data_IF_894228864871
#
_entry.id   IF_894228864871
#
_cell.length_a   1.000
_cell.length_b   1.000
_cell.length_c   1.000
_cell.angle_alpha   90.00
_cell.angle_beta   90.00
_cell.angle_gamma   90.00
#
_symmetry.space_group_name_H-M   'P 1'
#
loop_
_entity.id
_entity.type
_entity.pdbx_description
1 polymer ?
#
# COMPACT_ATOMS: atom_id res chain seq x y z
N UNK A 1 -27.19 -31.27 -30.45
CA UNK A 1 -27.71 -31.16 -29.19
C UNK A 1 -26.11 -31.02 -28.83
N UNK A 2 -25.20 -30.19 -28.15
CA UNK A 2 -24.13 -30.57 -27.49
C UNK A 2 -24.53 -30.38 -26.13
N UNK A 3 -24.26 -31.41 -25.43
CA UNK A 3 -23.85 -30.95 -23.77
C UNK A 3 -23.14 -30.53 -23.28
N UNK A 4 -23.68 -29.97 -22.31
CA UNK A 4 -22.71 -28.48 -21.74
C UNK A 4 -22.23 -29.73 -20.70
N UNK A 5 -20.53 -29.37 -20.41
CA UNK A 5 -20.12 -30.45 -19.51
C UNK A 5 -20.21 -29.55 -18.10
N UNK A 6 -20.43 -30.70 -16.85
CA UNK A 6 -20.59 -30.31 -15.47
C UNK A 6 -20.05 -29.42 -15.04
N UNK A 7 -20.09 -28.43 -14.25
CA UNK A 7 -19.82 -27.97 -12.92
C UNK A 7 -19.29 -28.41 -12.15
N UNK A 8 -17.53 -28.96 -11.86
CA UNK A 8 -17.00 -29.15 -11.11
C UNK A 8 -16.52 -28.47 -9.93
N UNK A 9 -17.51 -28.30 -9.01
CA UNK A 9 -17.28 -27.73 -7.38
C UNK A 9 -15.52 -28.37 -6.99
N UNK A 10 -14.95 -27.51 -6.57
CA UNK A 10 -13.86 -27.55 -5.67
C UNK A 10 -14.21 -26.82 -4.05
N UNK A 11 -14.69 -28.27 -3.61
CA UNK A 11 -14.74 -27.55 -1.70
C UNK A 11 -13.20 -27.42 -1.36
N UNK A 12 -12.96 -26.51 -1.20
CA UNK A 12 -11.48 -26.17 -0.23
C UNK A 12 -11.49 -25.84 1.21
N UNK A 13 -11.53 -26.82 1.91
CA UNK A 13 -11.77 -26.84 3.42
C UNK A 13 -10.04 -25.97 3.75
N UNK A 14 -9.75 -24.61 4.49
CA UNK A 14 -8.46 -24.59 4.65
C UNK A 14 -8.89 -24.75 6.90
N UNK A 15 -7.94 -25.77 6.95
CA UNK A 15 -7.29 -26.01 8.32
C UNK A 15 -5.83 -25.34 8.57
N UNK A 16 -5.62 -24.44 9.51
CA UNK A 16 -4.22 -24.07 9.61
C UNK A 16 -3.67 -24.60 10.57
N UNK A 17 -2.84 -24.85 10.05
CA UNK A 17 -1.33 -25.65 10.90
C UNK A 17 -0.26 -25.30 10.70
N UNK A 18 0.22 -24.77 12.05
CA UNK A 18 1.96 -24.31 11.78
C UNK A 18 2.42 -25.43 11.54
N UNK A 19 3.75 -25.66 10.32
CA UNK A 19 4.63 -26.07 10.04
C UNK A 19 4.59 -27.07 8.21
N UNK A 20 5.07 -26.73 8.08
CA UNK A 20 6.09 -27.23 6.53
C UNK A 20 5.74 -27.80 5.59
N UNK A 21 4.06 -28.60 6.31
CA UNK A 21 2.89 -29.66 5.00
C UNK A 21 1.83 -29.14 4.76
N UNK A 22 1.33 -28.43 3.79
CA UNK A 22 0.12 -28.53 3.19
C UNK A 22 -0.55 -30.01 2.28
N UNK A 23 -1.03 -30.61 3.29
CA UNK A 23 -2.26 -31.85 2.30
C UNK A 23 -3.55 -31.58 1.96
N UNK A 24 -3.54 -31.45 0.57
CA UNK A 24 -4.77 -30.75 -0.03
C UNK A 24 -5.44 -32.36 -0.27
N UNK A 25 -6.43 -32.77 -0.39
CA UNK A 25 -7.25 -33.99 -0.65
C UNK A 25 -8.08 -33.30 -1.92
N UNK A 26 -8.15 -34.03 -3.03
CA UNK A 26 -8.99 -33.38 -4.33
C UNK A 26 -9.44 -34.84 -4.26
N UNK A 27 -11.59 -34.92 -4.34
CA UNK A 27 -12.14 -35.98 -4.53
C UNK A 27 -12.58 -35.79 -6.48
N UNK A 28 -12.98 -36.71 -6.95
CA UNK A 28 -12.73 -36.38 -8.18
C UNK A 28 -13.71 -37.43 -8.31
N UNK A 29 -15.09 -37.47 -9.07
CA UNK A 29 -15.78 -38.67 -9.48
C UNK A 29 -15.40 -38.41 -11.43
N UNK A 30 -15.03 -39.31 -11.35
CA UNK A 30 -14.87 -40.09 -13.25
C UNK A 30 -15.02 -40.62 -13.56
N UNK A 31 -15.89 -40.96 -14.57
CA UNK A 31 -16.09 -42.29 -15.48
C UNK A 31 -15.28 -42.99 -15.69
N UNK A 32 -15.68 -44.63 -15.15
CA UNK A 32 -14.34 -45.83 -16.05
C UNK A 32 -13.53 -45.86 -17.40
N UNK A 33 -12.46 -45.73 -16.95
CA UNK A 33 -12.07 -46.01 -17.90
C UNK A 33 -11.31 -44.64 -18.58
N UNK A 34 -11.10 -43.78 -17.68
CA UNK A 34 -10.57 -42.03 -17.56
C UNK A 34 -9.29 -42.08 -17.26
N UNK A 35 -8.29 -42.23 -17.65
CA UNK A 35 -6.74 -41.95 -17.19
C UNK A 35 -6.78 -40.34 -16.39
N UNK A 36 -6.28 -40.35 -15.10
CA UNK A 36 -5.93 -38.74 -14.53
C UNK A 36 -4.40 -39.01 -14.48
N UNK A 37 -4.08 -37.69 -15.33
CA UNK A 37 -2.65 -37.92 -15.26
C UNK A 37 -2.19 -36.18 -13.95
N UNK A 38 -2.01 -36.65 -13.17
CA UNK A 38 -1.50 -35.52 -11.69
C UNK A 38 0.09 -35.22 -12.36
N UNK A 39 0.06 -33.92 -12.84
CA UNK A 39 1.51 -33.25 -12.96
C UNK A 39 1.78 -31.55 -11.81
N UNK A 40 2.48 -32.17 -10.82
CA UNK A 40 3.08 -31.29 -9.69
C UNK A 40 4.03 -30.41 -10.14
N UNK A 41 3.91 -28.88 -10.47
CA UNK A 41 4.81 -28.40 -11.00
C UNK A 41 5.41 -28.24 -9.57
N UNK A 42 6.42 -27.86 -9.86
CA UNK A 42 7.78 -27.40 -8.23
C UNK A 42 6.85 -25.77 -7.54
N UNK A 43 6.91 -25.45 -6.56
CA UNK A 43 6.47 -24.56 -6.13
C UNK A 43 7.26 -23.45 -6.35
N UNK A 44 6.53 -22.34 -7.41
CA UNK A 44 7.35 -21.41 -7.91
C UNK A 44 7.61 -20.66 -6.89
N UNK A 45 9.02 -20.84 -6.00
CA UNK A 45 8.92 -19.32 -4.71
C UNK A 45 9.09 -18.08 -5.45
N UNK A 46 7.62 -17.47 -5.11
CA UNK A 46 7.28 -16.28 -5.27
C UNK A 46 8.25 -15.38 -3.92
N UNK A 47 9.16 -15.30 -4.72
CA UNK A 47 10.07 -14.30 -3.75
C UNK A 47 9.29 -13.53 -3.00
N UNK A 48 8.77 -13.62 -1.97
CA UNK A 48 8.56 -12.84 -0.75
C UNK A 48 9.36 -11.53 -0.61
N UNK A 49 9.17 -10.30 -1.62
CA UNK A 49 9.44 -9.18 -1.24
C UNK A 49 9.79 -8.93 -0.04
N UNK A 50 11.25 -9.29 1.00
CA UNK A 50 11.52 -8.67 1.97
C UNK A 50 10.88 -7.09 1.99
N UNK A 51 9.71 -7.06 3.12
CA UNK A 51 9.12 -5.82 3.08
C UNK A 51 10.14 -5.05 3.42
N UNK A 52 10.59 -3.51 3.26
CA UNK A 52 11.27 -2.48 3.66
C UNK A 52 11.49 -2.40 4.82
N UNK A 53 12.51 -2.87 5.12
CA UNK A 53 13.32 -3.09 6.84
C UNK A 53 12.94 -1.09 7.59
N UNK A 54 12.57 -0.04 6.44
CA UNK A 54 12.66 1.02 6.53
C UNK A 54 12.49 2.47 6.01
N UNK A 55 12.38 3.39 5.74
CA UNK A 55 12.94 4.22 4.58
C UNK A 55 14.38 4.11 3.87
N UNK A 56 14.15 3.58 2.24
CA UNK A 56 15.50 3.79 1.62
C UNK A 56 16.36 4.81 1.92
N UNK A 57 17.90 4.26 1.75
CA UNK A 57 18.97 5.09 1.95
C UNK A 57 18.58 6.16 0.94
N UNK A 58 18.39 6.20 -0.20
CA UNK A 58 18.18 7.18 -1.26
C UNK A 58 17.61 8.49 -0.49
N UNK A 59 16.41 7.72 -0.18
CA UNK A 59 15.65 8.70 0.55
C UNK A 59 15.81 9.31 1.40
N UNK A 60 16.76 8.64 2.53
CA UNK A 60 17.32 9.22 3.49
C UNK A 60 18.03 11.04 3.26
N UNK A 61 19.17 9.99 1.78
CA UNK A 61 19.82 11.32 1.81
C UNK A 61 19.33 12.22 1.13
N UNK A 62 18.17 12.57 0.40
CA UNK A 62 17.05 13.57 0.13
C UNK A 62 16.73 13.83 1.40
N UNK A 63 15.90 13.41 2.55
CA UNK A 63 15.70 14.13 3.46
C UNK A 63 16.95 14.95 4.22
N UNK A 64 18.33 14.52 4.14
CA UNK A 64 19.09 15.32 4.48
C UNK A 64 19.21 16.14 4.04
N UNK A 65 19.17 16.63 2.38
CA UNK A 65 19.56 17.61 1.59
C UNK A 65 18.63 18.94 1.63
N UNK A 66 17.17 18.68 1.36
CA UNK A 66 16.36 18.93 0.93
C UNK A 66 15.45 19.19 2.33
N UNK A 67 15.21 18.58 2.81
CA UNK A 67 14.27 19.04 4.24
C UNK A 67 14.93 20.15 5.59
N UNK A 68 14.41 21.23 5.85
CA UNK A 68 15.08 21.88 6.54
C UNK A 68 15.14 20.75 7.99
N UNK A 69 16.50 21.36 8.72
CA UNK A 69 16.45 20.38 9.70
C UNK A 69 15.96 20.53 11.24
N UNK A 70 14.92 21.22 11.15
CA UNK A 70 13.73 21.17 12.17
C UNK A 70 12.74 19.96 12.22
N UNK A 71 12.56 19.86 10.82
CA UNK A 71 11.46 18.66 10.74
C UNK A 71 11.91 17.27 9.91
N UNK A 72 13.11 17.23 9.50
CA UNK A 72 13.47 16.08 9.54
C UNK A 72 13.45 15.03 10.22
N UNK A 73 13.04 14.98 11.23
CA UNK A 73 13.03 14.09 12.21
C UNK A 73 11.33 13.09 12.03
N UNK A 74 10.57 14.38 11.92
CA UNK A 74 8.92 14.61 11.57
C UNK A 74 8.97 14.07 10.49
N UNK A 75 8.96 14.62 9.47
CA UNK A 75 9.28 14.07 7.83
C UNK A 75 9.49 11.96 7.79
N UNK A 76 10.84 11.59 8.26
CA UNK A 76 11.41 10.67 8.51
C UNK A 76 10.32 9.23 9.35
N UNK A 77 9.75 9.80 10.42
CA UNK A 77 9.15 9.53 11.23
C UNK A 77 7.51 8.95 10.43
N UNK A 78 7.21 10.19 9.27
CA UNK A 78 5.90 10.19 8.72
C UNK A 78 6.31 9.05 7.69
N UNK A 79 7.57 9.07 7.32
CA UNK A 79 7.43 8.06 5.85
C UNK A 79 8.12 6.55 6.24
N UNK A 80 9.07 6.45 7.48
CA UNK A 80 8.88 5.09 7.90
C UNK A 80 8.11 4.38 8.51
N UNK A 81 7.41 5.50 9.08
CA UNK A 81 5.45 4.59 9.61
C UNK A 81 4.92 4.23 8.26
N UNK A 82 5.11 4.83 7.02
CA UNK A 82 4.17 4.18 6.05
C UNK A 82 4.50 2.95 5.55
N UNK A 83 5.86 3.39 5.41
CA UNK A 83 6.35 2.09 4.91
C UNK A 83 6.25 0.87 5.81
N UNK A 84 6.40 0.92 7.17
CA UNK A 84 6.57 -0.06 7.63
C UNK A 84 5.58 -0.64 8.45
N UNK A 85 4.51 0.63 9.36
CA UNK A 85 2.84 -0.13 9.45
C UNK A 85 2.63 0.10 8.29
N UNK A 86 2.42 0.49 7.21
CA UNK A 86 1.57 0.18 6.28
C UNK A 86 1.68 0.14 5.39
N UNK A 87 3.00 -0.65 4.71
CA UNK A 87 3.53 -1.34 3.26
C UNK A 87 3.42 -1.02 2.57
N UNK A 88 3.89 0.77 2.72
CA UNK A 88 3.66 1.43 1.22
C UNK A 88 5.12 1.49 0.30
N UNK A 89 5.47 1.69 -0.99
CA UNK A 89 6.54 1.95 -1.09
C UNK A 89 6.05 3.60 -1.87
N UNK A 90 7.81 3.96 -1.52
CA UNK A 90 8.44 5.29 -1.82
C UNK A 90 8.66 5.72 -3.10
N UNK A 91 7.96 5.99 -4.03
CA UNK A 91 9.08 6.31 -5.18
C UNK A 91 9.63 7.77 -5.64
N UNK A 92 10.52 7.80 -5.62
CA UNK A 92 10.92 9.51 -6.17
C UNK A 92 10.33 9.48 -7.68
N UNK A 93 10.29 11.13 -7.38
CA UNK A 93 9.64 11.41 -8.75
C UNK A 93 10.75 11.46 -9.60
N UNK A 94 10.33 10.93 -11.03
CA UNK A 94 10.79 10.72 -12.01
C UNK A 94 11.52 12.07 -12.75
N UNK A 95 12.31 12.44 -13.00
CA UNK A 95 13.38 13.64 -14.32
C UNK A 95 13.79 14.52 -12.95
N UNK A 96 14.69 15.19 -13.79
CA UNK A 96 15.70 16.43 -12.78
C UNK A 96 14.99 17.53 -12.49
N UNK A 97 14.01 17.83 -13.18
CA UNK A 97 13.02 19.14 -12.74
C UNK A 97 11.75 18.69 -11.39
N UNK A 98 11.44 17.41 -11.07
CA UNK A 98 10.69 16.66 -9.99
C UNK A 98 11.03 16.83 -8.77
N UNK A 99 12.21 17.09 -7.84
CA UNK A 99 12.59 16.56 -6.70
C UNK A 99 12.17 17.50 -5.80
N UNK A 100 10.54 17.85 -5.66
CA UNK A 100 10.16 18.61 -4.73
C UNK A 100 9.27 18.06 -4.09
N UNK A 101 8.87 16.83 -4.10
CA UNK A 101 8.39 15.75 -3.43
C UNK A 101 8.57 14.28 -3.59
N UNK A 102 7.93 13.45 -2.43
CA UNK A 102 7.92 12.15 -2.83
C UNK A 102 6.73 11.64 -2.78
N UNK A 103 6.28 10.81 -3.62
CA UNK A 103 5.28 10.04 -3.55
C UNK A 103 5.23 8.84 -2.77
N UNK A 104 3.88 8.53 -1.79
CA UNK A 104 3.92 7.24 -1.87
C UNK A 104 2.68 6.77 -2.23
N UNK A 105 2.73 5.11 -2.43
CA UNK A 105 2.23 4.58 -2.71
C UNK A 105 1.45 3.33 -2.05
N UNK A 106 0.22 2.64 -2.27
CA UNK A 106 -0.39 1.66 -1.16
C UNK A 106 0.77 0.57 -1.54
N UNK A 107 0.55 -0.47 -0.57
CA UNK A 107 1.17 -2.13 -0.52
C UNK A 107 0.26 -2.83 -1.67
N UNK A 108 1.26 -3.49 -2.42
CA UNK A 108 1.06 -4.47 -3.62
C UNK A 108 -0.37 -4.38 -3.97
N UNK A 109 -1.21 -5.29 -2.62
CA UNK A 109 -2.53 -5.77 -2.99
C UNK A 109 -3.74 -4.82 -3.22
N UNK A 110 -3.47 -3.50 -3.21
CA UNK A 110 -3.77 -2.38 -3.45
C UNK A 110 -3.90 -2.05 -5.05
N UNK A 111 -5.27 -1.74 -5.68
CA UNK A 111 -4.50 -0.66 -6.72
C UNK A 111 -3.78 0.32 -6.79
N UNK A 112 -2.43 0.12 -7.81
CA UNK A 112 -1.77 1.35 -8.13
C UNK A 112 -2.11 2.71 -8.39
N UNK A 113 -2.63 3.20 -6.89
CA UNK A 113 -2.58 5.04 -7.11
C UNK A 113 -1.70 5.67 -5.96
N UNK A 114 -1.62 6.78 -6.15
CA UNK A 114 -0.86 7.42 -5.34
C UNK A 114 -2.02 7.73 -4.23
N UNK A 115 -1.34 7.69 -2.72
CA UNK A 115 -1.98 7.81 -1.46
C UNK A 115 -1.54 9.02 -0.98
N UNK A 116 -0.49 9.59 -0.84
CA UNK A 116 0.28 10.74 -0.25
C UNK A 116 1.47 11.11 -1.15
N UNK A 117 1.75 12.44 -0.97
CA UNK A 117 2.83 13.48 -0.92
C UNK A 117 3.04 14.07 0.00
N UNK A 118 4.48 13.57 -0.41
CA UNK A 118 5.00 14.62 0.90
C UNK A 118 6.34 16.07 0.06
N UNK A 119 5.63 17.37 0.36
CA UNK A 119 7.18 18.20 -0.29
C UNK A 119 8.05 18.34 0.68
N UNK A 120 9.16 18.14 0.30
CA UNK A 120 10.64 18.18 1.10
C UNK A 120 10.58 19.59 1.72
N UNK A 121 10.30 20.78 0.54
CA UNK A 121 11.08 21.71 1.46
C UNK A 121 10.13 22.66 2.32
N UNK A 122 8.83 21.97 2.75
CA UNK A 122 8.14 22.44 3.88
C UNK A 122 7.42 21.42 4.65
N UNK A 123 7.46 19.68 4.17
CA UNK A 123 6.69 18.67 4.59
C UNK A 123 5.29 18.88 4.48
N UNK A 124 4.91 19.49 3.65
CA UNK A 124 3.28 19.84 3.13
C UNK A 124 3.03 18.29 2.80
N UNK A 125 1.85 17.67 3.42
CA UNK A 125 1.67 16.41 2.90
C UNK A 125 -0.03 16.14 2.30
N UNK A 126 0.50 15.80 1.18
CA UNK A 126 -0.88 16.24 0.18
C UNK A 126 -1.69 14.48 0.25
N UNK A 127 -2.63 14.34 1.22
CA UNK A 127 -2.98 12.70 1.25
C UNK A 127 -4.44 12.76 0.53
N UNK A 128 -4.55 11.44 -0.97
CA UNK A 128 -5.32 11.19 -1.73
C UNK A 128 -6.25 10.45 -1.37
N UNK A 129 -7.18 10.71 -0.19
CA UNK A 129 -7.97 9.60 0.02
C UNK A 129 -9.35 10.27 -1.19
N UNK A 130 -9.41 11.58 -1.76
CA UNK A 130 -10.47 12.06 -2.38
C UNK A 130 -11.40 12.62 -1.03
N UNK A 131 -12.38 13.14 -1.50
CA UNK A 131 -13.59 13.74 -0.83
C UNK A 131 -13.78 13.20 0.72
N UNK A 132 -13.25 13.43 2.24
CA UNK A 132 -13.70 12.63 3.45
C UNK A 132 -14.35 13.87 4.13
N UNK A 133 -15.05 13.79 5.17
CA UNK A 133 -15.26 14.57 6.14
C UNK A 133 -13.96 15.13 7.13
N UNK A 134 -13.43 15.90 7.98
CA UNK A 134 -12.35 16.36 8.64
C UNK A 134 -12.79 16.28 10.01
N UNK A 135 -13.73 16.27 10.32
CA UNK A 135 -14.35 16.28 12.03
C UNK A 135 -13.47 15.18 12.27
N UNK A 136 -12.80 15.34 13.74
CA UNK A 136 -11.70 15.07 14.06
C UNK A 136 -10.17 14.68 13.90
N UNK A 137 -9.80 15.68 12.51
CA UNK A 137 -8.89 16.20 11.75
C UNK A 137 -8.51 17.07 12.01
N UNK A 138 -7.80 17.55 13.61
CA UNK A 138 -7.10 19.21 13.77
C UNK A 138 -6.66 20.06 13.08
N UNK A 139 -5.63 19.01 12.29
CA UNK A 139 -4.18 20.05 11.65
C UNK A 139 -4.74 19.57 10.07
N UNK A 140 -5.17 18.65 9.79
CA UNK A 140 -5.58 18.63 8.19
C UNK A 140 -6.62 19.93 7.73
N UNK A 141 -6.28 20.28 6.43
CA UNK A 141 -6.89 21.13 5.70
C UNK A 141 -7.49 20.68 4.25
N UNK A 142 -8.47 21.31 3.91
CA UNK A 142 -9.16 21.30 2.92
C UNK A 142 -8.55 21.38 1.60
N UNK A 143 -8.37 20.75 0.95
CA UNK A 143 -7.66 21.09 -0.21
C UNK A 143 -8.93 21.13 -1.79
N UNK A 144 -8.82 22.34 -2.21
CA UNK A 144 -9.81 22.41 -2.97
C UNK A 144 -9.37 23.03 -4.67
N UNK A 145 -9.97 21.64 -5.65
CA UNK A 145 -9.61 21.77 -7.07
C UNK A 145 -11.10 22.35 -7.96
N UNK A 146 -10.78 23.30 -8.40
CA UNK A 146 -11.59 24.16 -9.40
C UNK A 146 -13.01 24.39 -8.35
N UNK A 147 -13.37 24.96 -7.27
CA UNK A 147 -14.08 24.92 -6.56
C UNK A 147 -14.64 23.72 -6.07
N UNK A 148 -13.92 22.56 -5.74
CA UNK A 148 -14.69 21.42 -5.48
C UNK A 148 -13.58 20.43 -4.41
N UNK A 149 -13.77 20.33 -3.47
CA UNK A 149 -13.22 19.43 -2.08
C UNK A 149 -12.11 18.83 -2.96
N UNK A 150 -11.17 18.48 -2.85
CA UNK A 150 -10.33 17.11 -3.77
C UNK A 150 -9.88 16.16 -2.45
N UNK A 151 -9.18 16.70 -1.74
CA UNK A 151 -8.23 16.39 -0.36
C UNK A 151 -7.74 16.75 0.81
N UNK A 152 -7.48 16.23 1.79
CA UNK A 152 -7.04 16.64 2.73
C UNK A 152 -5.18 16.68 2.55
N UNK A 153 -4.90 18.15 3.58
CA UNK A 153 -3.32 18.45 2.78
C UNK A 153 -3.57 18.75 4.83
N UNK A 154 -1.86 18.35 5.30
CA UNK A 154 -1.45 18.58 6.04
C UNK A 154 -0.74 19.71 5.77
N UNK A 155 -0.35 20.88 6.25
CA UNK A 155 0.46 22.26 6.04
C UNK A 155 1.59 21.81 6.52
N UNK A 156 1.69 21.38 7.57
CA UNK A 156 3.29 21.23 7.89
C UNK A 156 3.14 19.44 9.26
N UNK A 157 4.66 18.82 9.01
CA UNK A 157 4.72 17.87 9.68
C UNK A 157 5.44 18.58 11.06
N UNK A 158 4.84 18.95 11.96
CA UNK A 158 5.99 19.87 12.96
C UNK A 158 5.80 18.83 14.46
N UNK A 159 4.72 18.16 14.46
CA UNK A 159 4.73 17.31 15.42
C UNK A 159 3.84 16.09 15.52
N UNK A 160 4.01 14.85 16.59
CA UNK A 160 3.64 13.77 16.66
C UNK A 160 2.09 13.95 16.37
N UNK A 161 1.43 14.37 16.90
CA UNK A 161 -0.14 14.53 16.59
C UNK A 161 -0.31 14.87 14.77
N UNK A 162 0.56 15.46 14.37
CA UNK A 162 0.06 15.63 12.95
C UNK A 162 0.66 14.74 11.96
N UNK A 163 2.09 13.86 12.39
CA UNK A 163 2.37 12.40 11.76
C UNK A 163 1.08 11.68 11.67
N UNK A 164 0.27 11.65 13.56
CA UNK A 164 -0.57 11.19 13.53
C UNK A 164 -2.02 10.64 12.71
N UNK A 165 -2.21 12.38 12.52
CA UNK A 165 -2.97 12.33 11.91
C UNK A 165 -3.04 12.45 10.13
N UNK A 166 -1.69 12.32 9.84
CA UNK A 166 -1.19 12.00 8.51
C UNK A 166 -1.74 10.55 8.50
N UNK A 167 -0.98 9.49 9.07
CA UNK A 167 -1.24 8.34 8.82
C UNK A 167 -2.53 7.74 9.46
N UNK A 168 -3.54 8.55 9.60
CA UNK A 168 -4.97 7.60 10.13
C UNK A 168 -5.42 8.13 8.62
N UNK A 169 -5.03 9.44 7.90
CA UNK A 169 -5.49 9.42 6.68
C UNK A 169 -5.04 9.16 5.71
N UNK A 170 -4.09 8.75 5.67
CA UNK A 170 -3.58 7.22 4.82
C UNK A 170 -3.74 6.19 4.68
N UNK A 171 -4.13 5.97 6.35
CA UNK A 171 -4.92 4.70 6.13
C UNK A 171 -6.75 4.49 5.67
N UNK A 172 -7.15 5.69 5.56
CA UNK A 172 -8.06 5.83 5.18
C UNK A 172 -7.74 5.93 3.44
N UNK A 173 -7.18 6.12 3.07
CA UNK A 173 -6.66 6.25 1.60
C UNK A 173 -5.86 4.88 0.88
N UNK A 174 -5.88 4.13 1.56
CA UNK A 174 -4.83 2.86 1.61
C UNK A 174 -6.15 2.05 1.16
N UNK A 175 -7.42 1.90 2.83
CA UNK A 175 -8.78 1.46 2.54
C UNK A 175 -10.26 1.41 1.41
N UNK A 176 -9.39 2.63 0.65
CA UNK A 176 -10.45 2.89 -0.38
C UNK A 176 -10.27 2.41 -1.88
N UNK A 177 -8.54 2.16 -1.63
CA UNK A 177 -7.88 1.38 -3.14
C UNK A 177 -8.08 -0.25 -2.73
N UNK A 178 -8.54 -0.79 -2.17
CA UNK A 178 -8.68 -2.18 -1.91
C UNK A 178 -9.83 -2.72 -1.83
N UNK A 179 -10.55 -1.87 -2.07
CA UNK A 179 -12.47 -1.97 -2.65
C UNK A 179 -12.43 -1.86 -3.84
#
# INVERSE_FOLDING_TARGET
MAAIPDLCMVLLERQEQHMSKITITITLDVPEGTQIHVETAAPQVVADAVPPLGVPAEVEDLLSRLVPKSMRPHAHAFLERCVVELGCSLEMPEGERRLDYINLYPPQHCRRSRVAALTYSSTRTAIYTGPIDLVGYTLAQRTMNSGVYAYPKLPHLTSDRAIDEAIALVKIAIARLER
#
